data_IF_120470064992
#
_entry.id   IF_120470064992
#
_cell.length_a   1.000
_cell.length_b   1.000
_cell.length_c   1.000
_cell.angle_alpha   90.00
_cell.angle_beta   90.00
_cell.angle_gamma   90.00
#
_symmetry.space_group_name_H-M   'P 1'
#
loop_
_entity.id
_entity.type
_entity.pdbx_description
1 polymer ?
#
# COMPACT_ATOMS: atom_id res chain seq x y z
N UNK A 1 2.27 -4.66 -19.86
CA UNK A 1 2.35 -5.80 -19.23
C UNK A 1 2.27 -5.32 -17.50
N UNK A 2 2.16 -5.90 -16.98
CA UNK A 2 2.32 -5.64 -15.42
C UNK A 2 2.68 -7.45 -14.49
N UNK A 3 3.68 -7.59 -14.02
CA UNK A 3 4.19 -8.55 -13.35
C UNK A 3 4.37 -7.85 -11.91
N UNK A 4 4.11 -8.75 -10.89
CA UNK A 4 4.19 -8.60 -9.22
C UNK A 4 5.29 -9.02 -8.86
N UNK A 5 6.19 -8.75 -8.22
CA UNK A 5 7.92 -9.01 -7.97
C UNK A 5 7.08 -10.64 -6.75
N UNK A 6 8.53 -11.18 -6.24
CA UNK A 6 8.65 -11.68 -5.81
C UNK A 6 8.89 -11.81 -4.13
N UNK A 7 8.53 -12.68 -3.39
CA UNK A 7 8.44 -13.20 -1.97
C UNK A 7 10.13 -13.78 -1.57
N UNK A 8 10.50 -13.95 -2.21
CA UNK A 8 11.84 -14.62 -2.22
C UNK A 8 13.20 -14.42 -3.42
N UNK A 9 13.91 -14.38 -2.85
CA UNK A 9 15.45 -13.80 -3.70
C UNK A 9 15.32 -14.90 -5.16
N UNK A 10 15.11 -14.69 -5.96
CA UNK A 10 15.56 -15.90 -7.47
C UNK A 10 16.75 -14.89 -8.26
N UNK A 11 17.83 -14.23 -7.25
CA UNK A 11 18.94 -13.48 -8.32
C UNK A 11 18.46 -13.36 -9.45
N UNK A 12 20.31 -12.97 -9.84
CA UNK A 12 20.31 -12.59 -11.25
C UNK A 12 19.30 -13.29 -12.51
N UNK A 13 18.77 -14.44 -12.10
CA UNK A 13 17.63 -15.12 -12.84
C UNK A 13 16.47 -14.39 -12.98
N UNK A 14 15.90 -13.66 -12.52
CA UNK A 14 14.70 -12.95 -12.59
C UNK A 14 14.82 -11.51 -12.73
N UNK A 15 16.09 -10.99 -12.85
CA UNK A 15 16.52 -9.60 -13.50
C UNK A 15 16.91 -10.24 -15.15
N UNK A 16 17.61 -11.38 -15.48
CA UNK A 16 17.23 -11.79 -16.47
C UNK A 16 16.10 -12.28 -17.44
N UNK A 17 15.15 -12.51 -16.79
CA UNK A 17 13.53 -13.01 -17.67
C UNK A 17 12.95 -11.63 -17.50
N UNK A 18 12.91 -10.80 -16.62
CA UNK A 18 12.82 -9.27 -17.02
C UNK A 18 13.33 -8.54 -18.21
N UNK A 19 15.01 -8.34 -18.55
CA UNK A 19 15.31 -8.07 -19.34
C UNK A 19 15.07 -9.04 -20.89
N UNK A 20 14.70 -10.47 -20.77
CA UNK A 20 14.18 -11.23 -22.15
C UNK A 20 12.74 -10.37 -22.51
N UNK A 21 11.66 -10.56 -21.10
CA UNK A 21 10.71 -10.04 -21.54
C UNK A 21 10.64 -8.27 -21.88
N UNK A 22 11.31 -7.55 -21.41
CA UNK A 22 11.36 -6.44 -22.08
C UNK A 22 11.40 -6.08 -23.77
N UNK A 23 12.37 -7.41 -24.08
CA UNK A 23 12.67 -7.22 -25.38
C UNK A 23 11.16 -8.12 -26.34
N UNK A 24 10.58 -8.41 -25.85
CA UNK A 24 9.33 -8.62 -25.94
C UNK A 24 8.15 -8.17 -26.16
N UNK A 25 8.05 -7.46 -24.99
CA UNK A 25 7.39 -6.22 -24.54
C UNK A 25 7.18 -4.91 -25.91
N UNK A 26 8.48 -4.83 -26.34
CA UNK A 26 9.14 -4.02 -27.39
C UNK A 26 8.55 -4.15 -28.15
N UNK A 27 9.29 -5.52 -28.88
CA UNK A 27 8.66 -6.03 -30.11
C UNK A 27 7.23 -6.24 -30.28
N UNK A 28 5.71 -5.69 -29.36
CA UNK A 28 4.85 -5.95 -29.49
C UNK A 28 3.64 -4.35 -28.90
N UNK A 29 4.79 -3.74 -28.61
CA UNK A 29 4.42 -2.11 -28.41
C UNK A 29 3.52 -2.13 -27.23
N UNK A 30 3.88 -3.37 -26.30
CA UNK A 30 3.43 -3.43 -24.51
C UNK A 30 4.18 -2.56 -24.04
N UNK A 31 3.69 -1.93 -22.65
CA UNK A 31 4.59 -0.96 -21.80
C UNK A 31 4.40 -2.37 -20.61
N UNK A 32 6.05 -2.51 -19.97
CA UNK A 32 6.12 -3.41 -18.78
C UNK A 32 6.20 -2.45 -17.67
N UNK A 33 5.22 -2.83 -16.61
CA UNK A 33 5.51 -2.61 -15.74
C UNK A 33 5.65 -3.61 -14.45
N UNK A 34 6.40 -3.28 -13.29
CA UNK A 34 6.79 -4.46 -12.11
C UNK A 34 6.49 -3.76 -11.19
N UNK A 35 5.59 -4.64 -10.52
CA UNK A 35 5.06 -4.23 -9.03
C UNK A 35 6.00 -4.94 -7.89
N UNK A 36 6.59 -4.20 -6.96
CA UNK A 36 7.92 -4.31 -5.79
C UNK A 36 7.05 -3.48 -4.42
N UNK A 37 7.31 -4.42 -3.43
CA UNK A 37 7.12 -3.95 -2.41
C UNK A 37 8.07 -2.38 -1.65
N UNK A 38 7.55 -1.61 -0.78
CA UNK A 38 8.52 -0.51 -0.60
C UNK A 38 9.93 -1.36 -0.31
N UNK A 39 10.84 -0.42 -0.73
CA UNK A 39 12.40 -0.66 -0.34
C UNK A 39 11.94 -0.74 1.35
N UNK A 40 12.87 -1.74 1.84
CA UNK A 40 13.24 -2.24 3.00
C UNK A 40 14.89 -3.32 3.32
N UNK A 41 14.95 -3.88 4.59
CA UNK A 41 16.53 -4.53 4.52
C UNK A 41 15.81 -5.34 3.88
N UNK A 42 14.42 -6.34 4.21
CA UNK A 42 14.22 -7.53 3.68
C UNK A 42 13.57 -7.49 1.91
N UNK A 43 13.42 -6.19 1.37
CA UNK A 43 13.17 -6.46 0.42
C UNK A 43 14.30 -6.07 -1.16
N UNK A 44 15.85 -5.98 -0.32
CA UNK A 44 16.73 -5.23 -0.49
C UNK A 44 17.14 -6.08 -1.83
N UNK A 45 16.89 -7.82 -1.91
CA UNK A 45 17.63 -8.42 -2.80
C UNK A 45 16.89 -7.93 -4.47
N UNK A 46 15.90 -7.12 -4.04
CA UNK A 46 14.89 -7.15 -5.51
C UNK A 46 15.80 -6.39 -6.30
N UNK A 47 16.66 -5.79 -6.33
CA UNK A 47 17.49 -4.84 -7.24
C UNK A 47 16.36 -4.15 -8.23
N UNK A 48 16.00 -3.00 -7.41
CA UNK A 48 14.97 -1.89 -8.71
C UNK A 48 15.64 -1.24 -9.22
N UNK A 49 17.00 -1.12 -9.13
CA UNK A 49 17.61 -0.24 -10.19
C UNK A 49 18.26 -0.93 -10.86
N UNK A 50 18.07 -2.43 -10.72
CA UNK A 50 18.54 -2.90 -12.21
C UNK A 50 17.18 -3.07 -13.18
N UNK A 51 16.10 -3.42 -12.54
CA UNK A 51 14.48 -3.71 -12.58
C UNK A 51 14.66 -2.32 -13.95
N UNK A 52 14.53 -1.35 -13.22
CA UNK A 52 14.49 0.02 -13.98
C UNK A 52 15.03 0.14 -15.56
N UNK A 53 16.19 -0.41 -15.28
CA UNK A 53 16.89 -0.50 -16.72
C UNK A 53 16.41 -1.15 -17.99
N UNK A 54 14.97 -1.98 -17.70
CA UNK A 54 14.37 -2.84 -18.22
C UNK A 54 13.29 -2.75 -18.69
N UNK A 55 12.51 -1.94 -17.35
CA UNK A 55 10.73 -2.01 -16.88
C UNK A 55 10.62 -0.45 -17.66
N UNK A 56 9.50 -0.07 -18.07
CA UNK A 56 8.81 1.30 -18.84
C UNK A 56 8.34 1.92 -17.04
N UNK A 57 7.87 0.89 -16.32
CA UNK A 57 7.31 1.79 -14.98
C UNK A 57 7.66 0.77 -13.84
N UNK A 58 8.58 0.82 -12.73
CA UNK A 58 8.28 0.29 -11.39
C UNK A 58 7.12 0.73 -10.35
N UNK A 59 6.24 0.16 -10.22
CA UNK A 59 4.99 0.36 -9.26
C UNK A 59 6.02 -0.21 -8.19
N UNK A 60 5.57 0.72 -6.76
CA UNK A 60 5.52 0.46 -5.20
C UNK A 60 4.49 0.15 -4.35
N UNK A 61 4.14 -1.10 -4.34
CA UNK A 61 3.27 -1.08 -3.44
C UNK A 61 2.96 -0.35 -1.91
N UNK A 62 2.08 0.68 -1.58
CA UNK A 62 2.47 1.27 -0.70
C UNK A 62 1.56 1.06 0.37
N UNK A 63 1.41 0.18 0.57
CA UNK A 63 0.40 -0.84 1.52
C UNK A 63 0.76 -2.08 2.23
N UNK A 64 0.34 -2.83 3.25
CA UNK A 64 0.79 -3.68 3.84
C UNK A 64 1.89 -3.42 4.62
N UNK A 65 1.89 -2.55 5.67
CA UNK A 65 2.79 -1.96 6.38
C UNK A 65 2.03 -3.05 7.48
N UNK A 66 1.35 -3.05 7.90
CA UNK A 66 0.80 -4.55 9.02
C UNK A 66 -0.26 -5.20 7.65
N UNK A 67 0.26 -6.52 7.98
CA UNK A 67 -0.75 -6.92 7.32
C UNK A 67 -1.07 -8.73 8.06
N UNK A 68 -1.87 -9.32 7.23
CA UNK A 68 -2.62 -10.58 8.02
C UNK A 68 -1.32 -11.76 8.76
N UNK A 69 -1.00 -11.52 9.79
CA UNK A 69 0.02 -12.08 10.18
C UNK A 69 1.03 -11.25 11.18
N UNK A 70 0.72 -9.81 11.09
CA UNK A 70 1.48 -8.80 11.81
C UNK A 70 1.06 -9.41 13.55
N UNK A 71 1.95 -9.09 14.60
CA UNK A 71 1.94 -9.21 15.82
C UNK A 71 1.41 -8.13 16.26
N UNK A 72 1.32 -7.07 15.99
CA UNK A 72 0.40 -6.18 16.25
C UNK A 72 -0.23 -5.37 15.12
N UNK A 73 -1.47 -4.96 15.76
CA UNK A 73 -2.68 -4.28 14.92
C UNK A 73 -1.74 -2.65 14.61
N UNK A 74 -1.49 -2.34 12.95
CA UNK A 74 -1.48 -1.16 12.38
C UNK A 74 -1.93 -0.56 11.13
N UNK A 75 -1.70 0.51 11.05
CA UNK A 75 -2.12 0.98 9.63
C UNK A 75 -1.77 0.03 8.72
N UNK A 76 -2.74 0.05 7.81
CA UNK A 76 -2.20 -1.00 6.45
C UNK A 76 -1.13 0.09 5.65
N UNK A 77 -1.07 1.22 5.54
CA UNK A 77 -0.54 2.29 4.49
C UNK A 77 -0.70 3.46 5.50
N UNK A 78 0.00 3.59 6.16
CA UNK A 78 0.44 4.93 7.43
C UNK A 78 1.62 6.28 6.72
N UNK A 79 1.17 7.76 6.44
CA UNK A 79 1.55 8.78 6.10
C UNK A 79 3.08 8.64 5.64
N UNK A 80 3.88 8.59 7.04
CA UNK A 80 4.85 7.55 7.19
C UNK A 80 5.68 6.56 6.33
N UNK A 81 5.22 5.71 6.29
CA UNK A 81 5.12 4.39 5.58
C UNK A 81 5.05 4.68 4.06
N UNK A 82 4.23 5.67 3.50
CA UNK A 82 4.23 6.07 2.35
C UNK A 82 4.73 7.00 1.99
N UNK A 83 5.58 8.16 2.28
CA UNK A 83 7.07 8.93 2.28
C UNK A 83 7.86 8.44 2.44
N UNK A 84 8.08 7.74 3.07
CA UNK A 84 9.27 7.17 3.82
C UNK A 84 10.03 5.46 2.42
N UNK A 85 8.51 5.02 1.97
CA UNK A 85 8.49 3.96 0.14
C UNK A 85 9.25 5.19 -0.59
N UNK A 86 8.30 6.26 -1.13
CA UNK A 86 8.86 6.79 -2.11
C UNK A 86 10.24 7.45 -1.83
N UNK A 87 10.90 7.97 -0.82
CA UNK A 87 11.88 8.20 -1.00
C UNK A 87 13.05 6.90 -0.55
N UNK A 88 12.58 5.85 -0.03
CA UNK A 88 13.37 5.26 -0.50
C UNK A 88 14.28 4.40 -1.70
N UNK A 89 12.54 4.30 -2.70
CA UNK A 89 12.84 3.93 -3.85
C UNK A 89 13.44 4.77 -4.89
N UNK A 90 13.31 5.89 -4.57
CA UNK A 90 14.42 7.07 -5.31
C UNK A 90 15.18 7.62 -5.26
N UNK A 91 16.10 6.68 -4.33
CA UNK A 91 17.58 6.38 -4.49
C UNK A 91 17.53 5.47 -5.55
N UNK A 92 17.30 4.17 -6.18
CA UNK A 92 17.49 2.84 -6.89
C UNK A 92 16.52 3.96 -8.13
N UNK A 93 15.31 3.90 -8.36
CA UNK A 93 14.69 4.44 -9.45
C UNK A 93 14.24 5.97 -9.74
N UNK A 94 14.27 6.39 -11.08
CA UNK A 94 14.20 7.29 -11.65
C UNK A 94 12.02 7.70 -11.15
N UNK A 95 12.46 9.09 -10.73
CA UNK A 95 10.90 9.48 -10.59
C UNK A 95 10.10 9.24 -11.61
N UNK A 96 10.65 9.61 -12.61
CA UNK A 96 9.76 9.63 -14.21
C UNK A 96 9.04 8.04 -14.34
N UNK A 97 10.05 7.17 -13.88
CA UNK A 97 10.02 5.64 -14.00
C UNK A 97 8.73 4.83 -12.30
N UNK A 98 8.59 5.85 -11.41
CA UNK A 98 8.13 5.56 -10.55
C UNK A 98 6.40 5.87 -10.23
N UNK A 99 5.94 4.38 -10.08
CA UNK A 99 4.27 4.33 -9.53
C UNK A 99 3.71 4.37 -7.92
N UNK A 100 3.16 4.97 -7.43
CA UNK A 100 3.04 4.86 -6.05
C UNK A 100 1.07 4.15 -5.69
N UNK A 101 1.37 2.53 -5.83
CA UNK A 101 -0.02 2.44 -5.53
C UNK A 101 -0.56 2.42 -3.91
N UNK A 102 -1.92 2.47 -4.19
CA UNK A 102 -2.48 3.06 -2.68
C UNK A 102 -3.44 1.83 -2.08
N UNK A 103 -3.74 1.67 -1.21
CA UNK A 103 -4.61 1.02 -0.52
C UNK A 103 -6.48 1.37 -0.82
N UNK A 104 -7.28 0.33 -1.29
CA UNK A 104 -8.79 0.34 -1.39
C UNK A 104 -9.68 -0.25 -0.24
N UNK A 105 -8.23 -0.57 0.67
CA UNK A 105 -8.88 -1.67 1.54
C UNK A 105 -7.93 -0.85 3.14
N UNK A 106 -8.38 -1.28 4.14
CA UNK A 106 -7.76 -1.02 5.94
C UNK A 106 -8.01 -3.02 6.07
N UNK A 107 -8.03 -2.61 7.19
CA UNK A 107 -7.42 -3.95 8.35
C UNK A 107 -8.46 -3.53 10.01
N UNK A 108 -9.34 -3.99 9.93
CA UNK A 108 -10.26 -4.70 11.19
C UNK A 108 -9.65 -5.91 12.23
N UNK A 109 -8.74 -5.11 13.01
CA UNK A 109 -8.16 -5.94 14.17
C UNK A 109 -8.53 -5.98 15.26
N UNK A 110 -8.77 -7.14 15.55
CA UNK A 110 -9.28 -7.99 17.09
C UNK A 110 -8.28 -7.84 17.89
N UNK A 111 -8.20 -7.72 18.86
CA UNK A 111 -6.80 -8.19 20.10
C UNK A 111 -7.79 -8.89 21.34
N UNK A 112 -7.15 -9.88 21.30
CA UNK A 112 -7.45 -11.17 22.57
C UNK A 112 -6.24 -11.04 23.87
N UNK A 113 -7.18 -10.58 25.06
CA UNK A 113 -5.99 -10.95 25.75
C UNK A 113 -6.16 -12.28 26.39
N UNK A 114 -5.08 -13.36 26.76
CA UNK A 114 -5.44 -14.59 27.33
C UNK A 114 -5.17 -14.12 29.09
N UNK A 115 -5.26 -15.09 29.73
CA UNK A 115 -5.01 -15.27 30.75
C UNK A 115 -3.96 -15.61 31.58
N UNK A 116 -2.85 -15.36 30.48
CA UNK A 116 -1.38 -15.25 30.85
C UNK A 116 -0.85 -14.15 30.35
N UNK A 117 -1.68 -12.93 30.03
CA UNK A 117 -1.61 -11.59 29.78
C UNK A 117 -1.06 -11.62 28.51
N UNK A 118 -0.82 -12.27 27.41
CA UNK A 118 -0.42 -12.71 25.72
C UNK A 118 -1.40 -11.89 25.25
N UNK A 119 -1.10 -10.85 24.72
CA UNK A 119 -2.27 -10.14 23.18
C UNK A 119 -2.26 -11.27 21.99
N UNK A 120 -3.05 -11.68 22.02
CA UNK A 120 -3.30 -12.27 20.26
C UNK A 120 -3.96 -11.40 19.32
N UNK A 121 -3.35 -10.87 18.17
CA UNK A 121 -4.25 -10.33 17.01
C UNK A 121 -4.65 -11.05 16.32
N UNK A 122 -5.20 -10.63 16.03
CA UNK A 122 -6.24 -11.52 14.14
C UNK A 122 -6.56 -9.99 13.28
N UNK A 123 -6.97 -9.90 12.31
CA UNK A 123 -7.43 -9.55 11.25
C UNK A 123 -8.40 -9.83 9.91
N UNK A 124 -9.22 -9.19 9.93
CA UNK A 124 -9.76 -9.21 8.19
C UNK A 124 -9.56 -7.66 7.52
N UNK A 125 -9.76 -7.88 6.23
CA UNK A 125 -10.00 -6.73 4.99
C UNK A 125 -11.19 -6.26 5.54
N UNK A 126 -10.95 -4.83 5.34
CA UNK A 126 -12.11 -4.15 4.95
C UNK A 126 -12.05 -3.08 3.92
N UNK A 127 -12.82 -3.63 2.46
CA UNK A 127 -12.91 -2.73 1.43
C UNK A 127 -13.19 -0.87 2.10
N UNK A 128 -12.76 -0.14 1.22
CA UNK A 128 -13.21 1.56 1.73
C UNK A 128 -14.66 1.61 1.71
N UNK A 129 -15.38 0.81 0.79
CA UNK A 129 -16.94 1.01 0.44
C UNK A 129 -17.55 0.39 1.85
N UNK A 130 -17.28 -0.11 2.51
CA UNK A 130 -17.33 -1.17 3.89
C UNK A 130 -17.14 -0.33 5.07
N UNK A 131 -16.43 0.57 4.91
CA UNK A 131 -15.45 0.98 6.48
C UNK A 131 -16.91 1.91 7.27
N UNK A 132 -17.59 2.75 6.63
CA UNK A 132 -18.67 3.46 7.14
C UNK A 132 -19.67 2.28 7.72
N UNK A 133 -19.88 1.18 7.46
CA UNK A 133 -20.84 0.17 7.91
C UNK A 133 -20.29 -0.17 9.08
N UNK A 134 -18.53 -0.50 9.44
CA UNK A 134 -18.18 -1.04 10.61
C UNK A 134 -17.92 -0.12 11.69
N UNK A 135 -17.89 1.45 10.99
CA UNK A 135 -18.19 2.44 12.07
C UNK A 135 -19.45 2.62 12.80
N UNK A 136 -20.39 2.45 11.47
CA UNK A 136 -21.48 2.63 12.35
C UNK A 136 -22.39 1.03 12.76
N UNK A 137 -21.83 0.18 13.26
CA UNK A 137 -22.01 -1.18 13.67
C UNK A 137 -20.91 -1.13 15.51
N UNK A 138 -20.02 -0.53 15.16
CA UNK A 138 -19.45 -0.11 16.25
C UNK A 138 -19.85 0.79 17.03
N UNK A 139 -20.38 1.73 17.23
CA UNK A 139 -20.69 2.97 17.80
C UNK A 139 -19.50 3.65 18.15
N UNK A 140 -18.63 3.99 17.47
CA UNK A 140 -17.22 4.35 17.95
C UNK A 140 -17.08 5.87 17.26
N UNK A 141 -16.99 6.69 17.16
CA UNK A 141 -16.31 8.07 16.56
C UNK A 141 -14.69 7.93 16.05
N UNK A 142 -14.84 8.19 15.00
CA UNK A 142 -13.52 8.14 13.98
C UNK A 142 -12.61 9.40 14.60
N UNK A 143 -11.56 9.69 14.82
CA UNK A 143 -10.62 10.27 15.40
C UNK A 143 -9.65 10.33 14.27
N UNK A 144 -9.48 11.92 13.84
CA UNK A 144 -8.23 11.96 12.93
C UNK A 144 -6.61 11.67 13.57
N UNK A 145 -5.78 11.13 13.34
CA UNK A 145 -4.52 10.90 13.60
C UNK A 145 -3.49 11.76 12.27
N UNK A 146 -2.72 12.87 12.94
CA UNK A 146 -1.98 13.00 11.99
C UNK A 146 -0.54 12.56 11.62
N UNK A 147 -0.84 11.57 13.07
CA UNK A 147 0.80 10.26 13.19
C UNK A 147 0.59 9.54 11.78
N UNK A 148 -0.78 9.31 11.63
CA UNK A 148 -0.80 8.10 10.51
C UNK A 148 -1.09 8.87 9.19
N UNK A 149 -1.70 10.22 9.45
CA UNK A 149 -2.78 10.62 8.23
C UNK A 149 -4.25 9.80 8.02
N UNK A 150 -4.85 9.87 8.77
CA UNK A 150 -5.80 8.30 8.46
C UNK A 150 -6.64 8.88 10.17
N UNK A 151 -8.15 8.68 9.75
CA UNK A 151 -9.05 8.58 10.57
C UNK A 151 -8.91 7.03 11.81
N UNK A 152 -9.11 7.20 12.97
CA UNK A 152 -8.52 5.50 13.87
C UNK A 152 -10.09 5.28 14.25
N UNK A 153 -10.51 4.10 14.88
CA UNK A 153 -11.39 3.74 15.82
C UNK A 153 -10.98 2.73 16.69
N UNK A 154 -11.11 2.76 17.53
CA UNK A 154 -11.05 1.42 18.59
C UNK A 154 -12.53 1.37 19.40
N UNK A 155 -12.85 0.30 19.78
CA UNK A 155 -13.78 -0.63 20.51
C UNK A 155 -13.60 -1.62 21.41
N UNK A 156 -14.42 -2.05 22.21
CA UNK A 156 -14.34 -3.04 22.89
C UNK A 156 -16.11 -3.83 22.49
N UNK A 157 -15.60 -4.88 22.43
CA UNK A 157 -16.44 -5.69 21.75
C UNK A 157 -16.64 -7.59 22.14
N UNK A 158 -17.45 -8.12 22.80
CA UNK A 158 -17.32 -9.66 23.39
C UNK A 158 -16.10 -9.73 23.77
N UNK A 159 -15.17 -8.85 25.05
CA UNK A 159 -14.04 -8.83 25.30
C UNK A 159 -13.07 -8.85 24.59
N UNK A 160 -12.97 -8.32 23.10
CA UNK A 160 -11.85 -7.70 22.55
C UNK A 160 -11.98 -6.45 22.28
N UNK A 161 -10.61 -6.11 21.77
CA UNK A 161 -10.29 -4.37 21.95
C UNK A 161 -10.52 -5.02 19.88
N UNK A 162 -10.88 -3.76 19.48
CA UNK A 162 -10.97 -3.54 17.96
C UNK A 162 -10.21 -2.43 17.61
N UNK A 163 -9.62 -2.42 16.60
CA UNK A 163 -8.97 -1.12 15.68
C UNK A 163 -8.92 -1.24 14.77
N UNK A 164 -9.22 0.04 13.72
CA UNK A 164 -8.93 0.38 12.38
C UNK A 164 -8.52 1.88 12.13
N UNK A 165 -7.71 1.58 11.26
CA UNK A 165 -6.94 3.01 10.63
C UNK A 165 -7.68 2.50 9.30
N UNK A 166 -8.38 4.02 8.92
CA UNK A 166 -9.73 4.18 8.08
C UNK A 166 -8.68 4.50 6.67
N UNK A 167 -8.79 4.17 5.69
CA UNK A 167 -8.63 4.80 4.34
C UNK A 167 -9.78 5.06 3.21
N UNK A 168 -9.46 6.42 3.61
CA UNK A 168 -10.70 7.44 2.58
C UNK A 168 -10.40 8.41 2.25
N UNK A 169 -11.18 9.14 1.56
CA UNK A 169 -10.48 10.33 0.41
C UNK A 169 -9.40 11.44 1.26
N UNK A 170 -9.52 11.62 2.57
CA UNK A 170 -8.56 12.45 3.22
C UNK A 170 -7.27 11.60 3.21
N UNK A 171 -7.72 10.18 3.64
CA UNK A 171 -6.10 9.54 3.82
C UNK A 171 -5.51 9.43 2.31
N UNK A 172 -6.21 9.52 1.18
CA UNK A 172 -5.55 9.31 0.10
C UNK A 172 -4.81 10.36 -0.21
N UNK A 173 -5.81 11.51 0.00
CA UNK A 173 -5.04 13.08 -0.79
C UNK A 173 -4.09 13.43 -0.13
N UNK A 174 -3.74 12.73 1.29
CA UNK A 174 -2.05 12.30 1.85
C UNK A 174 -1.35 12.50 1.28
N UNK A 175 -1.84 11.17 0.84
CA UNK A 175 -0.69 9.90 -0.06
C UNK A 175 -0.26 10.44 -1.79
N UNK A 176 -1.24 11.18 -2.01
CA UNK A 176 -1.14 11.31 -3.47
C UNK A 176 -1.11 12.88 -3.61
N UNK A 177 -0.51 13.71 -2.48
CA UNK A 177 0.16 15.23 -1.85
C UNK A 177 1.59 14.60 -1.89
N UNK A 178 1.99 13.52 -1.16
CA UNK A 178 3.56 13.43 -1.22
C UNK A 178 3.42 12.47 -2.40
N UNK A 179 3.09 12.36 -3.63
CA UNK A 179 3.35 11.32 -4.14
C UNK A 179 3.47 12.49 -5.89
N UNK A 180 2.76 13.99 -5.42
CA UNK A 180 3.02 15.06 -6.33
C UNK A 180 4.02 15.88 -6.61
N UNK A 181 4.32 16.13 -4.60
CA UNK A 181 5.20 16.43 -4.15
C UNK A 181 6.95 15.82 -4.51
N UNK A 182 7.18 14.90 -4.71
CA UNK A 182 8.09 13.71 -5.43
C UNK A 182 8.34 13.67 -6.95
N UNK A 183 6.98 14.22 -7.72
CA UNK A 183 7.03 14.11 -8.82
C UNK A 183 7.37 12.96 -9.66
N UNK A 184 6.38 11.67 -9.02
CA UNK A 184 6.66 10.71 -9.60
C UNK A 184 5.80 10.87 -10.30
N UNK A 185 5.58 9.04 -11.61
CA UNK A 185 5.18 9.26 -12.65
C UNK A 185 3.75 9.14 -12.66
N UNK A 186 3.32 8.64 -11.23
CA UNK A 186 2.02 8.62 -11.33
C UNK A 186 1.47 7.68 -9.95
N UNK A 187 0.27 6.89 -9.79
CA UNK A 187 -0.15 6.31 -9.01
C UNK A 187 -1.40 5.50 -9.11
N UNK A 188 -1.24 4.12 -8.71
CA UNK A 188 -2.49 2.82 -9.36
C UNK A 188 -2.66 2.80 -7.87
N UNK A 189 -3.78 1.86 -8.24
CA UNK A 189 -4.38 1.59 -6.68
C UNK A 189 -5.04 -0.14 -6.37
N UNK A 190 -5.02 -0.32 -5.34
CA UNK A 190 -5.54 -2.14 -5.09
C UNK A 190 -5.97 -2.24 -4.05
N UNK A 191 -7.82 -2.25 -4.71
CA UNK A 191 -7.89 -2.46 -5.85
C UNK A 191 -9.38 -2.45 -6.70
N UNK A 192 -9.77 -1.86 -7.96
CA UNK A 192 -10.76 -1.72 -8.29
C UNK A 192 -11.90 -2.77 -7.79
N UNK A 193 -13.10 -1.98 -7.43
CA UNK A 193 -14.24 -2.37 -6.72
C UNK A 193 -14.07 -2.68 -5.63
N UNK A 194 -13.05 -2.27 -4.72
CA UNK A 194 -13.36 -1.92 -3.42
C UNK A 194 -12.88 -0.10 -2.94
N UNK A 195 -13.12 0.84 -3.54
CA UNK A 195 -13.37 2.04 -3.56
C UNK A 195 -14.62 2.62 -2.67
N UNK A 196 -14.68 3.75 -2.33
CA UNK A 196 -15.73 4.31 -2.04
C UNK A 196 -16.32 5.47 -3.36
N UNK A 197 -16.46 5.63 -3.46
CA UNK A 197 -16.97 6.26 -4.90
C UNK A 197 -16.73 7.65 -5.23
N UNK A 198 -16.63 8.40 -3.67
CA UNK A 198 -16.02 9.56 -3.73
C UNK A 198 -14.70 9.89 -3.62
N UNK A 199 -14.17 8.94 -3.66
CA UNK A 199 -11.99 8.90 -3.68
C UNK A 199 -12.00 9.55 -5.17
N UNK A 200 -13.00 9.11 -6.05
CA UNK A 200 -12.63 8.98 -7.32
C UNK A 200 -12.41 10.98 -7.30
N UNK A 201 -12.89 11.79 -7.09
CA UNK A 201 -13.80 12.95 -6.93
C UNK A 201 -12.04 13.82 -6.10
N UNK A 202 -11.72 12.85 -5.37
CA UNK A 202 -10.40 13.15 -4.79
C UNK A 202 -8.99 12.67 -5.41
N UNK A 203 -9.11 11.58 -6.65
CA UNK A 203 -8.08 11.28 -6.77
C UNK A 203 -7.60 12.17 -8.58
N UNK A 204 -8.70 12.80 -9.10
CA UNK A 204 -8.69 13.22 -10.03
C UNK A 204 -8.12 14.75 -10.29
N UNK A 205 -8.05 15.09 -8.91
CA UNK A 205 -7.34 16.46 -8.81
C UNK A 205 -5.92 16.20 -8.34
N UNK A 206 -5.74 15.21 -8.58
CA UNK A 206 -3.76 15.28 -9.23
C UNK A 206 -3.58 14.26 -10.26
N UNK A 207 -4.07 14.35 -10.69
CA UNK A 207 -4.49 13.24 -12.51
C UNK A 207 -3.88 14.56 -12.95
N UNK A 208 -2.78 15.05 -13.61
CA UNK A 208 -2.60 16.08 -15.09
C UNK A 208 -3.40 15.20 -16.56
#
# INVERSE_FOLDING_TARGET
MCIRDRSTDAGEGYIQFIRELSIKCKKNDLVLSIDNYVPSSYTAFYNRKEQSCFADYIIIMGYDEHYKGSEEAGSVASIDFVKNGIKNTLKEVPAEQTILALPFYTRLWAETTGEDKKVTVTSEVVKMNNQQTVVNNSGASPKWSDKYGQYYIEYQKDGKTYKMWMEESKSIEQKLKAAKKAKIAGTSVWKLGMEAPTVWDTIIKYVN
#
